data_IF_015010430829
#
_entry.id   IF_015010430829
#
_cell.length_a   1.000
_cell.length_b   1.000
_cell.length_c   1.000
_cell.angle_alpha   90.00
_cell.angle_beta   90.00
_cell.angle_gamma   90.00
#
_symmetry.space_group_name_H-M   'P 1'
#
loop_
_entity.id
_entity.type
_entity.pdbx_description
1 polymer ?
#
# COMPACT_ATOMS: atom_id res chain seq x y z
N UNK A 1 -2.35 -45.09 -9.16
CA UNK A 1 -2.82 -43.81 -8.56
C UNK A 1 -2.12 -42.69 -9.71
N UNK A 2 -3.41 -42.10 -10.18
CA UNK A 2 -3.40 -41.93 -11.85
C UNK A 2 -3.21 -40.71 -12.76
N UNK A 3 -1.89 -40.34 -13.72
CA UNK A 3 -1.38 -39.47 -14.16
C UNK A 3 -2.12 -38.20 -13.87
N UNK A 4 -3.58 -38.07 -14.31
CA UNK A 4 -4.01 -36.85 -13.78
C UNK A 4 -4.11 -36.09 -12.56
N UNK A 5 -3.77 -37.27 -11.22
CA UNK A 5 -3.60 -36.66 -10.26
C UNK A 5 -2.29 -35.77 -10.34
N UNK A 6 -1.28 -36.52 -10.87
CA UNK A 6 -0.01 -35.74 -10.52
C UNK A 6 0.29 -34.69 -11.73
N UNK A 7 -0.37 -34.77 -12.47
CA UNK A 7 -0.40 -33.32 -13.28
C UNK A 7 -1.47 -32.22 -12.84
N UNK A 8 -2.33 -32.66 -11.96
CA UNK A 8 -2.99 -31.58 -11.14
C UNK A 8 -1.81 -30.89 -10.10
N UNK A 9 -1.77 -32.04 -9.75
CA UNK A 9 -0.54 -31.40 -8.75
C UNK A 9 0.43 -30.20 -8.98
N UNK A 10 1.06 -30.67 -10.32
CA UNK A 10 2.02 -29.87 -10.95
C UNK A 10 1.64 -29.06 -11.00
N UNK A 11 0.76 -28.71 -11.37
CA UNK A 11 -0.03 -27.44 -12.25
C UNK A 11 0.06 -26.39 -11.00
N UNK A 12 -0.94 -27.01 -9.75
CA UNK A 12 -0.97 -26.13 -8.61
C UNK A 12 0.44 -25.90 -7.92
N UNK A 13 1.38 -26.80 -7.99
CA UNK A 13 3.19 -26.52 -7.65
C UNK A 13 3.28 -24.99 -8.37
N UNK A 14 3.55 -24.94 -9.54
CA UNK A 14 3.65 -23.69 -10.61
C UNK A 14 3.08 -22.69 -10.51
N UNK A 15 1.72 -22.81 -10.40
CA UNK A 15 0.87 -21.44 -10.11
C UNK A 15 1.40 -21.49 -8.63
N UNK A 16 1.50 -21.90 -7.82
CA UNK A 16 1.98 -21.40 -6.35
C UNK A 16 3.72 -20.81 -6.41
N UNK A 17 4.02 -20.84 -7.21
CA UNK A 17 5.67 -20.54 -7.20
C UNK A 17 5.68 -19.49 -8.04
N UNK A 18 4.74 -18.88 -9.55
CA UNK A 18 4.67 -17.79 -10.02
C UNK A 18 4.36 -16.92 -8.49
N UNK A 19 3.76 -17.21 -7.84
CA UNK A 19 3.43 -15.87 -7.25
C UNK A 19 4.32 -15.28 -6.46
N UNK A 20 4.99 -15.72 -5.55
CA UNK A 20 6.49 -15.37 -5.26
C UNK A 20 7.53 -14.80 -5.42
N UNK A 21 7.91 -13.10 -5.73
CA UNK A 21 8.64 -12.52 -5.39
C UNK A 21 10.39 -12.57 -5.04
N UNK A 22 11.13 -13.16 -5.92
CA UNK A 22 12.68 -13.05 -5.54
C UNK A 22 13.50 -11.56 -4.62
N UNK A 23 13.01 -10.43 -3.96
CA UNK A 23 12.89 -9.39 -3.66
C UNK A 23 14.60 -9.49 -2.43
N UNK A 24 15.46 -8.72 -3.04
CA UNK A 24 16.60 -9.15 -1.50
C UNK A 24 16.13 -8.48 -0.14
N UNK A 25 16.11 -9.02 0.68
CA UNK A 25 15.69 -8.70 2.19
C UNK A 25 15.90 -7.58 2.75
N UNK A 26 17.05 -6.73 2.72
CA UNK A 26 17.23 -5.02 3.45
C UNK A 26 15.92 -4.15 2.22
N UNK A 27 15.66 -4.45 0.77
CA UNK A 27 14.27 -3.94 -0.05
C UNK A 27 12.87 -4.22 0.80
N UNK A 28 12.69 -5.37 1.16
CA UNK A 28 11.59 -5.72 1.85
C UNK A 28 11.43 -5.37 2.68
N UNK A 29 12.69 -4.83 4.10
CA UNK A 29 12.24 -4.47 5.18
C UNK A 29 12.54 -3.29 5.08
N UNK A 30 12.95 -2.51 4.23
CA UNK A 30 12.49 -0.88 3.86
C UNK A 30 10.91 -0.85 3.10
N UNK A 31 10.42 -1.73 2.05
CA UNK A 31 9.24 -1.55 1.55
C UNK A 31 8.21 -1.89 2.74
N UNK A 32 8.50 -2.93 4.03
CA UNK A 32 7.68 -3.04 5.30
C UNK A 32 7.34 -1.92 5.87
N UNK A 33 8.91 -1.29 6.75
CA UNK A 33 8.55 -0.06 7.32
C UNK A 33 8.07 0.45 6.65
N UNK A 34 7.95 1.86 5.28
CA UNK A 34 7.10 2.34 4.44
C UNK A 34 5.60 1.97 4.67
N UNK A 35 5.15 1.19 4.63
CA UNK A 35 3.65 0.44 4.23
C UNK A 35 3.38 0.55 5.79
N UNK A 36 4.11 0.12 6.99
CA UNK A 36 3.89 0.25 8.77
C UNK A 36 3.64 1.31 8.90
N UNK A 37 4.71 3.06 8.36
CA UNK A 37 4.55 4.10 8.88
C UNK A 37 3.46 4.67 7.81
N UNK A 38 3.01 4.52 6.95
CA UNK A 38 1.83 4.69 5.87
C UNK A 38 0.36 4.39 6.80
N UNK A 39 0.21 3.00 7.16
CA UNK A 39 -0.63 2.63 7.81
C UNK A 39 -1.15 3.48 9.26
N UNK A 40 0.23 3.88 10.27
CA UNK A 40 0.41 4.21 11.31
C UNK A 40 0.12 5.85 10.90
N UNK A 41 0.08 6.07 9.92
CA UNK A 41 -0.34 7.51 9.76
C UNK A 41 -1.11 7.70 9.42
N UNK A 42 -2.04 7.00 8.92
CA UNK A 42 -3.88 7.00 8.70
C UNK A 42 -4.14 6.18 9.91
N UNK A 43 -4.02 5.35 10.88
CA UNK A 43 -4.17 5.36 11.92
C UNK A 43 -4.95 6.65 13.18
N UNK A 44 -3.58 7.23 12.90
CA UNK A 44 -3.51 8.78 13.56
C UNK A 44 -4.50 9.34 13.74
N UNK A 45 -4.55 9.85 12.00
CA UNK A 45 -5.58 10.82 11.21
C UNK A 45 -6.83 10.65 11.35
N UNK A 46 -7.22 9.07 11.60
CA UNK A 46 -8.48 8.84 11.23
C UNK A 46 -9.30 9.32 12.16
N UNK A 47 -9.71 9.34 13.49
CA UNK A 47 -10.53 10.13 14.41
C UNK A 47 -10.69 11.75 14.16
N UNK A 48 -9.87 12.15 13.63
CA UNK A 48 -9.95 13.52 13.54
C UNK A 48 -10.85 14.01 11.86
N UNK A 49 -10.19 12.96 10.50
CA UNK A 49 -11.11 13.23 9.04
C UNK A 49 -12.59 12.28 9.34
N UNK A 50 -12.99 11.44 10.65
CA UNK A 50 -14.08 10.94 10.70
C UNK A 50 -14.99 11.90 11.33
N UNK A 51 -14.33 12.80 12.39
CA UNK A 51 -15.17 13.78 12.86
C UNK A 51 -15.80 14.49 11.30
N UNK A 52 -14.76 15.01 10.46
CA UNK A 52 -15.26 16.46 9.32
C UNK A 52 -15.84 15.29 8.43
N UNK A 53 -15.69 14.06 7.79
CA UNK A 53 -16.40 13.54 7.14
C UNK A 53 -15.99 12.19 7.13
N UNK A 54 -17.23 11.22 7.66
CA UNK A 54 -17.11 9.97 8.65
C UNK A 54 -16.61 8.97 7.29
N UNK A 55 -16.86 9.39 6.22
CA UNK A 55 -16.22 8.45 4.81
C UNK A 55 -15.11 8.15 4.59
N UNK A 56 -14.09 9.49 5.09
CA UNK A 56 -12.76 9.81 5.05
C UNK A 56 -12.15 9.05 6.24
N UNK A 57 -13.00 9.52 7.43
CA UNK A 57 -12.06 8.30 8.26
C UNK A 57 -12.24 6.74 8.37
N UNK A 58 -13.19 6.27 7.46
CA UNK A 58 -13.14 5.09 7.45
C UNK A 58 -11.97 4.58 6.51
N UNK A 59 -11.97 5.64 5.33
CA UNK A 59 -10.80 5.36 4.39
C UNK A 59 -9.37 4.93 4.89
N UNK A 60 -9.35 6.50 5.90
CA UNK A 60 -7.75 5.89 7.17
C UNK A 60 -7.77 4.81 7.86
N UNK A 61 -8.87 4.09 8.22
CA UNK A 61 -8.45 2.81 9.39
C UNK A 61 -8.81 1.84 8.01
N UNK A 62 -8.93 1.60 6.74
CA UNK A 62 -9.27 0.43 5.85
C UNK A 62 -7.99 0.86 5.42
N UNK A 63 -7.00 2.16 5.24
CA UNK A 63 -5.77 1.93 4.67
C UNK A 63 -4.93 1.58 5.28
N UNK A 64 -5.03 1.72 7.30
CA UNK A 64 -4.42 1.08 8.22
C UNK A 64 -4.51 -0.77 7.84
N UNK A 65 -5.55 -0.98 8.06
CA UNK A 65 -5.77 -2.11 7.98
C UNK A 65 -5.58 -2.72 6.67
N UNK A 66 -5.42 -2.69 5.30
CA UNK A 66 -4.82 -3.18 4.41
C UNK A 66 -3.49 -2.60 4.40
N UNK A 67 -2.59 -1.65 5.17
CA UNK A 67 -0.97 -1.26 5.32
C UNK A 67 -0.33 -2.90 6.07
N UNK A 68 -0.98 -3.31 7.00
CA UNK A 68 -0.69 -4.24 7.43
C UNK A 68 -1.09 -5.39 7.23
N UNK A 69 -1.67 -6.01 6.48
CA UNK A 69 -1.87 -6.73 5.46
C UNK A 69 -0.62 -6.92 4.22
N UNK A 70 -0.36 -5.83 3.53
CA UNK A 70 0.12 -5.30 2.84
C UNK A 70 1.82 -5.79 3.20
N UNK A 71 2.27 -5.32 4.25
CA UNK A 71 3.32 -5.64 4.91
C UNK A 71 3.40 -7.18 5.44
N UNK A 72 2.35 -7.65 5.85
CA UNK A 72 2.98 -8.95 5.96
C UNK A 72 2.87 -10.04 4.42
N UNK A 73 1.99 -9.36 3.57
CA UNK A 73 2.24 -9.52 2.52
C UNK A 73 3.43 -9.60 1.63
N UNK A 74 4.25 -8.53 1.99
CA UNK A 74 5.64 -8.13 1.31
C UNK A 74 6.66 -8.87 1.73
N UNK A 75 6.43 -9.25 3.43
CA UNK A 75 7.37 -9.66 4.03
C UNK A 75 7.98 -11.28 3.49
N UNK A 76 6.04 -11.89 3.10
CA UNK A 76 6.44 -13.13 2.59
C UNK A 76 6.79 -13.12 1.27
N UNK A 77 6.74 -11.95 0.52
CA UNK A 77 7.13 -12.48 -1.14
C UNK A 77 6.19 -12.13 -2.08
N UNK A 78 4.57 -12.19 -0.99
CA UNK A 78 3.50 -12.17 -2.21
C UNK A 78 3.05 -11.07 -3.41
N UNK A 79 3.24 -11.40 -4.56
CA UNK A 79 3.31 -10.79 -5.76
C UNK A 79 1.77 -9.99 -5.08
N UNK A 80 0.59 -10.09 -5.43
CA UNK A 80 -0.70 -9.65 -4.77
C UNK A 80 -0.90 -9.38 -3.16
N UNK A 81 -1.08 -10.08 -2.95
CA UNK A 81 -1.33 -9.68 -1.33
C UNK A 81 -0.18 -8.92 -0.69
N UNK A 82 1.06 -8.35 -1.00
CA UNK A 82 1.78 -7.78 -0.77
C UNK A 82 2.12 -6.89 -1.41
N UNK A 83 2.91 -6.38 -2.70
CA UNK A 83 3.18 -5.64 -3.25
C UNK A 83 2.32 -4.88 -4.32
N UNK A 84 1.33 -5.61 -4.56
CA UNK A 84 0.29 -4.99 -5.31
C UNK A 84 -0.94 -4.46 -4.35
N UNK A 85 -1.49 -5.22 -2.85
CA UNK A 85 -1.82 -4.55 -2.30
C UNK A 85 -1.34 -3.10 -1.84
N UNK A 86 0.16 -3.21 -1.82
CA UNK A 86 0.47 -1.82 -0.78
C UNK A 86 0.87 -0.60 -1.95
N UNK A 87 0.83 -1.11 -3.52
CA UNK A 87 0.92 -0.27 -4.15
C UNK A 87 -0.79 0.55 -3.99
N UNK A 88 -1.74 -0.43 -3.61
CA UNK A 88 -2.80 0.09 -3.63
C UNK A 88 -3.56 0.97 -2.48
N UNK A 89 -2.42 0.17 -1.71
CA UNK A 89 -2.70 1.52 -0.52
C UNK A 89 -2.07 2.85 -0.56
N UNK A 90 -0.75 2.84 -0.72
CA UNK A 90 0.56 3.75 -0.67
C UNK A 90 -0.69 4.96 -2.25
N UNK A 91 -0.46 4.47 -3.09
CA UNK A 91 -0.96 4.84 -4.36
C UNK A 91 -1.71 5.32 -4.37
N UNK A 92 -3.26 4.86 -3.99
CA UNK A 92 -4.57 5.12 -3.62
C UNK A 92 -4.39 6.56 -2.67
N UNK A 93 -3.69 6.15 -1.69
CA UNK A 93 -3.95 7.30 -0.42
C UNK A 93 -3.13 8.68 -1.63
N UNK A 94 -1.68 8.39 -1.69
CA UNK A 94 -1.07 9.51 -2.54
C UNK A 94 -2.47 10.42 -3.36
N UNK A 95 -3.01 9.67 -4.20
CA UNK A 95 -3.59 10.18 -5.11
C UNK A 95 -4.58 11.13 -4.84
N UNK A 96 -5.22 10.60 -3.48
CA UNK A 96 -6.75 10.67 -3.12
C UNK A 96 -6.17 12.41 -2.32
N UNK A 97 -4.89 12.33 -1.53
CA UNK A 97 -4.56 13.13 -1.37
C UNK A 97 -4.62 14.42 -1.95
N UNK A 98 -3.47 13.99 -3.40
CA UNK A 98 -3.95 15.04 -4.21
C UNK A 98 -5.05 15.60 -4.99
N UNK A 99 -6.14 14.78 -4.87
CA UNK A 99 -7.16 14.92 -5.51
C UNK A 99 -7.98 16.05 -4.19
N UNK A 100 -8.34 15.52 -3.31
CA UNK A 100 -8.57 16.21 -2.23
C UNK A 100 -7.68 18.04 -2.14
N UNK A 101 -6.78 18.13 -1.99
CA UNK A 101 -5.85 19.61 -2.42
C UNK A 101 -6.14 20.14 -3.17
N UNK A 102 -5.94 19.45 -4.88
CA UNK A 102 -6.28 20.37 -6.26
C UNK A 102 -7.75 20.27 -6.45
N UNK A 103 -8.90 19.40 -6.21
CA UNK A 103 -10.46 19.49 -6.78
C UNK A 103 -11.22 19.74 -5.54
N UNK A 104 -10.80 18.84 -4.34
CA UNK A 104 -11.61 19.16 -3.63
C UNK A 104 -11.92 17.67 -3.59
N UNK A 105 -12.78 17.01 -2.31
CA UNK A 105 -13.82 15.35 -1.64
C UNK A 105 -15.04 16.36 -1.61
N UNK A 106 -16.09 15.40 -1.98
CA UNK A 106 -17.67 15.77 -1.43
C UNK A 106 -17.25 15.65 0.30
N UNK A 107 -18.19 16.99 0.52
CA UNK A 107 -17.79 17.31 2.18
C UNK A 107 -16.55 17.96 2.75
N UNK A 108 -15.44 17.79 1.73
CA UNK A 108 -14.05 17.83 2.01
C UNK A 108 -13.59 19.26 1.49
N UNK A 109 -14.58 19.93 0.54
CA UNK A 109 -14.13 21.12 0.01
C UNK A 109 -13.10 22.27 0.34
N UNK A 110 -13.07 22.43 1.65
CA UNK A 110 -12.81 23.37 2.14
C UNK A 110 -11.03 23.18 2.53
N UNK A 111 -10.72 21.93 2.31
CA UNK A 111 -9.39 21.47 2.22
C UNK A 111 -8.42 21.76 0.67
N UNK A 112 -9.14 22.31 -0.03
CA UNK A 112 -9.12 22.75 -1.53
C UNK A 112 -7.13 23.72 -1.48
N UNK A 113 -6.24 23.68 -2.05
CA UNK A 113 -4.89 24.29 -1.60
C UNK A 113 -4.71 24.51 -0.64
N UNK A 114 -4.98 23.82 0.86
CA UNK A 114 -4.05 24.03 2.36
C UNK A 114 -3.30 22.42 1.52
N UNK A 115 -2.07 22.73 1.65
CA UNK A 115 -1.34 21.77 2.09
C UNK A 115 -0.14 21.54 2.63
N UNK A 116 -0.53 22.13 4.19
CA UNK A 116 -0.25 22.37 5.21
C UNK A 116 -1.36 22.71 6.17
N UNK A 117 -1.87 21.90 7.02
CA UNK A 117 -2.92 22.45 7.99
C UNK A 117 -2.33 22.98 9.32
N UNK A 118 -3.60 23.02 9.83
CA UNK A 118 -3.11 23.56 11.91
C UNK A 118 -3.18 22.22 12.48
N UNK A 119 -4.04 21.20 12.49
CA UNK A 119 -3.88 19.93 13.56
C UNK A 119 -2.68 19.24 13.39
N UNK A 120 -2.06 18.37 14.71
CA UNK A 120 -1.41 17.20 14.20
C UNK A 120 -1.46 16.33 13.69
N UNK A 121 -2.82 15.78 12.90
CA UNK A 121 -3.10 15.00 11.90
C UNK A 121 -2.70 16.18 10.44
N UNK A 122 -3.37 17.06 10.04
CA UNK A 122 -2.86 17.72 8.88
C UNK A 122 -1.71 17.80 8.54
N UNK A 123 -0.40 17.82 10.05
CA UNK A 123 1.21 17.86 9.51
C UNK A 123 1.44 16.91 8.87
N UNK A 124 0.62 15.82 9.63
CA UNK A 124 1.13 14.30 8.71
C UNK A 124 1.08 14.08 7.56
N UNK A 125 -0.03 15.02 6.87
CA UNK A 125 -0.03 14.85 4.98
C UNK A 125 1.06 15.20 4.43
N UNK A 126 2.09 15.53 4.29
CA UNK A 126 2.98 15.49 3.93
C UNK A 126 4.54 14.30 3.56
N UNK A 127 4.52 14.18 5.56
CA UNK A 127 5.05 12.78 5.91
C UNK A 127 4.70 11.71 4.70
N UNK A 128 3.04 11.76 5.36
CA UNK A 128 2.26 10.66 4.54
C UNK A 128 2.84 10.31 3.07
N UNK A 129 2.56 11.24 2.22
CA UNK A 129 2.78 11.99 0.69
C UNK A 129 4.17 11.56 0.53
N UNK A 130 5.30 11.42 1.17
CA UNK A 130 6.60 11.25 0.69
C UNK A 130 7.11 9.71 1.01
N UNK A 131 6.30 9.24 2.35
CA UNK A 131 6.13 7.58 2.84
C UNK A 131 5.20 7.06 1.40
N UNK A 132 4.19 7.45 1.22
CA UNK A 132 4.06 6.89 0.12
C UNK A 132 4.47 6.51 -1.23
N UNK A 133 4.86 7.76 -1.67
CA UNK A 133 5.55 7.94 -3.00
C UNK A 133 7.08 7.29 -2.81
N UNK A 134 7.84 6.86 -2.16
CA UNK A 134 9.00 5.96 -1.58
C UNK A 134 8.21 4.64 -1.68
N UNK A 135 7.41 4.66 -0.89
CA UNK A 135 6.72 2.72 -1.50
C UNK A 135 6.43 2.60 -2.65
N UNK A 136 5.40 3.39 -3.45
CA UNK A 136 5.29 3.36 -4.47
C UNK A 136 7.12 2.84 -5.76
N UNK A 137 7.79 4.14 -5.58
CA UNK A 137 9.46 3.76 -6.02
C UNK A 137 9.69 2.95 -5.59
N UNK A 138 9.99 1.97 -4.69
CA UNK A 138 10.49 0.68 -4.27
C UNK A 138 9.62 -0.14 -5.10
N UNK A 139 8.42 -0.41 -4.98
CA UNK A 139 7.45 -1.55 -5.49
C UNK A 139 7.95 -1.38 -7.10
N UNK A 140 7.68 0.12 -7.66
CA UNK A 140 8.29 0.08 -9.15
C UNK A 140 9.34 -1.12 -9.78
N UNK A 141 10.91 -0.58 -8.72
CA UNK A 141 12.38 -0.98 -9.28
C UNK A 141 12.30 -2.30 -8.30
N UNK A 142 11.12 -2.90 -7.53
CA UNK A 142 11.22 -4.08 -6.94
C UNK A 142 11.11 -5.04 -7.87
N UNK A 143 9.11 -5.20 -8.11
CA UNK A 143 8.86 -5.87 -9.44
C UNK A 143 9.27 -6.63 -10.60
N UNK A 144 9.78 -5.63 -11.63
CA UNK A 144 10.36 -5.69 -12.52
C UNK A 144 11.43 -6.64 -12.82
N UNK A 145 12.82 -6.39 -11.46
CA UNK A 145 13.71 -7.25 -11.81
C UNK A 145 13.31 -8.97 -11.28
N UNK A 146 12.16 -9.09 -10.58
CA UNK A 146 11.83 -10.84 -10.37
C UNK A 146 11.39 -11.37 -11.77
N UNK A 147 11.50 -10.62 -12.67
CA UNK A 147 10.73 -11.56 -13.83
C UNK A 147 11.78 -11.84 -15.11
N UNK A 148 12.98 -10.87 -14.45
CA UNK A 148 14.54 -10.97 -15.76
C UNK A 148 14.98 -12.14 -14.85
N UNK A 149 14.85 -12.57 -13.61
CA UNK A 149 15.71 -13.87 -13.33
C UNK A 149 15.17 -15.28 -13.83
N UNK A 150 14.14 -15.39 -14.21
CA UNK A 150 13.31 -16.44 -14.85
C UNK A 150 13.98 -16.73 -16.50
N UNK A 151 14.42 -15.72 -17.14
CA UNK A 151 14.37 -16.02 -18.81
C UNK A 151 16.28 -16.09 -18.92
#
# INVERSE_FOLDING_TARGET
MSRVVQQVTAVQEEDHQQSTLDVPKPVKLVAVSLLLACGLIHLIGAPEHYEEASYIGLLFYANFAAALVGAVGVYQNRLWAGWGLGIVVAGGALAMFLVSRLIGLPGYEEHVGMWLGDSPAEYLGIPSLIIEAFFVAVAAVAMPRSRQSEA
#
